data_IF_184168713510
#
_entry.id   IF_184168713510
#
_cell.length_a   1.000
_cell.length_b   1.000
_cell.length_c   1.000
_cell.angle_alpha   90.00
_cell.angle_beta   90.00
_cell.angle_gamma   90.00
#
_symmetry.space_group_name_H-M   'P 1'
#
loop_
_entity.id
_entity.type
_entity.pdbx_description
1 polymer ?
#
# COMPACT_ATOMS: atom_id res chain seq x y z
N UNK A 1 -11.57 -4.94 7.37
CA UNK A 1 -10.86 -5.67 7.91
C UNK A 1 -10.71 -5.90 9.18
N UNK A 2 -10.39 -7.01 9.62
CA UNK A 2 -10.26 -7.21 11.21
C UNK A 2 -8.87 -6.78 11.11
N UNK A 3 -8.93 -5.72 12.65
CA UNK A 3 -7.93 -5.21 12.53
C UNK A 3 -7.53 -6.02 14.41
N UNK A 4 -8.72 -6.83 15.35
CA UNK A 4 -7.82 -7.20 16.51
C UNK A 4 -7.52 -8.61 16.39
N UNK A 5 -6.27 -9.13 17.35
CA UNK A 5 -6.10 -9.95 17.08
C UNK A 5 -6.98 -11.19 17.89
N UNK A 6 -6.50 -12.76 17.52
CA UNK A 6 -7.32 -13.77 18.65
C UNK A 6 -7.00 -13.25 19.84
N UNK A 7 -7.82 -13.76 20.75
CA UNK A 7 -7.76 -13.73 22.21
C UNK A 7 -6.46 -14.52 22.84
N UNK A 8 -5.51 -13.43 23.57
CA UNK A 8 -3.89 -14.35 23.88
C UNK A 8 -3.02 -13.98 23.21
N UNK A 9 -2.94 -13.34 21.86
CA UNK A 9 -2.06 -13.13 21.73
C UNK A 9 -1.86 -11.28 21.33
N UNK A 10 0.02 -10.97 21.65
CA UNK A 10 0.19 -9.85 21.64
C UNK A 10 0.75 -9.02 20.44
N UNK A 11 1.03 -10.03 19.70
CA UNK A 11 1.45 -9.64 18.17
C UNK A 11 1.21 -10.79 17.32
N UNK A 12 1.04 -10.28 15.93
CA UNK A 12 1.20 -11.29 14.48
C UNK A 12 2.44 -12.00 14.53
N UNK A 13 2.06 -13.12 14.08
CA UNK A 13 2.43 -14.10 13.65
C UNK A 13 3.59 -14.37 12.45
N UNK A 14 2.76 -13.31 11.54
CA UNK A 14 3.87 -13.10 10.55
C UNK A 14 3.76 -11.42 9.87
N UNK A 15 4.00 -10.78 9.82
CA UNK A 15 3.82 -9.33 9.44
C UNK A 15 3.87 -9.28 7.93
N UNK A 16 3.33 -8.65 6.88
CA UNK A 16 3.45 -8.26 5.40
C UNK A 16 3.33 -6.89 5.05
N UNK A 17 4.47 -6.52 5.26
CA UNK A 17 4.82 -5.35 4.35
C UNK A 17 4.67 -4.70 3.00
N UNK A 18 3.41 -4.96 2.38
CA UNK A 18 2.94 -4.15 1.25
C UNK A 18 2.09 -3.74 0.97
N UNK A 19 2.49 -3.10 -0.25
CA UNK A 19 1.14 -2.06 -0.97
C UNK A 19 -0.58 -2.96 -1.39
N UNK A 20 -1.29 -2.70 -0.84
CA UNK A 20 -2.14 -4.16 -1.17
C UNK A 20 -2.44 -4.93 -2.45
N UNK A 21 -2.30 -3.87 -3.86
CA UNK A 21 -2.36 -4.60 -4.69
C UNK A 21 -1.09 -5.35 -5.10
N UNK A 22 0.68 -5.37 -4.45
CA UNK A 22 1.33 -6.11 -4.33
C UNK A 22 0.32 -8.13 -3.78
N UNK A 23 0.08 -8.17 -2.43
CA UNK A 23 -0.73 -8.83 -2.35
C UNK A 23 -1.82 -9.06 -2.90
N UNK A 24 -2.42 -8.35 -3.84
CA UNK A 24 -3.55 -9.29 -4.39
C UNK A 24 -2.75 -9.69 -5.64
N UNK A 25 -1.73 -9.63 -6.25
CA UNK A 25 -1.12 -9.94 -7.47
C UNK A 25 -0.69 -11.27 -7.25
N UNK A 26 0.14 -11.43 -5.85
CA UNK A 26 0.60 -12.80 -4.83
C UNK A 26 -0.37 -14.04 -4.95
N UNK A 27 -1.32 -13.64 -4.17
CA UNK A 27 -2.68 -14.30 -3.75
C UNK A 27 -3.80 -14.81 -5.55
N UNK A 28 -3.27 -14.11 -6.49
CA UNK A 28 -3.67 -13.94 -7.46
C UNK A 28 -3.29 -14.72 -8.71
N UNK A 29 -1.78 -14.25 -8.57
CA UNK A 29 -0.92 -14.86 -9.99
C UNK A 29 -0.11 -16.14 -10.15
N UNK A 30 -0.53 -16.75 -8.92
CA UNK A 30 0.32 -17.94 -8.41
C UNK A 30 2.01 -18.25 -9.18
N UNK A 31 2.22 -16.73 -8.86
CA UNK A 31 3.54 -17.13 -9.23
C UNK A 31 4.53 -16.31 -8.19
N UNK A 32 5.66 -17.73 -8.15
CA UNK A 32 6.82 -17.09 -7.11
C UNK A 32 7.24 -16.13 -7.25
N UNK A 33 7.68 -15.26 -8.32
CA UNK A 33 8.38 -14.05 -8.13
C UNK A 33 7.94 -12.94 -7.66
N UNK A 34 6.45 -13.20 -7.63
CA UNK A 34 5.40 -11.59 -6.84
C UNK A 34 5.19 -12.21 -5.55
N UNK A 35 5.25 -13.51 -5.19
CA UNK A 35 4.76 -13.34 -3.90
C UNK A 35 6.47 -13.48 -3.13
N UNK A 36 7.29 -13.87 -3.69
CA UNK A 36 8.84 -13.81 -2.75
C UNK A 36 9.21 -12.43 -2.78
N UNK A 37 8.73 -11.25 -3.43
CA UNK A 37 9.14 -9.89 -3.56
C UNK A 37 7.83 -9.08 -1.93
N UNK A 38 6.90 -9.88 -1.58
CA UNK A 38 6.20 -9.45 -0.68
C UNK A 38 7.47 -9.45 0.66
N UNK A 39 7.44 -8.50 1.22
CA UNK A 39 8.32 -8.42 2.93
C UNK A 39 7.79 -9.03 4.16
N UNK A 40 7.96 -10.08 3.83
CA UNK A 40 7.36 -10.87 5.30
C UNK A 40 8.55 -10.71 6.16
N UNK A 41 7.77 -10.53 7.35
CA UNK A 41 8.73 -10.71 8.95
C UNK A 41 7.85 -11.50 9.89
N UNK A 42 8.59 -12.40 10.39
CA UNK A 42 8.15 -13.11 11.55
C UNK A 42 9.00 -15.09 11.25
N UNK A 43 8.59 -15.25 12.14
CA UNK A 43 9.81 -17.00 12.32
C UNK A 43 10.03 -17.36 10.96
N UNK A 44 10.87 -18.06 10.32
CA UNK A 44 11.26 -18.63 9.35
C UNK A 44 10.66 -19.59 8.67
N UNK A 45 10.04 -20.39 9.52
CA UNK A 45 8.74 -21.40 9.44
C UNK A 45 7.46 -20.88 8.89
N UNK A 46 7.03 -20.18 9.70
CA UNK A 46 5.73 -19.53 9.52
C UNK A 46 5.81 -18.23 8.18
N UNK A 47 6.74 -17.50 8.31
CA UNK A 47 6.88 -16.88 6.54
C UNK A 47 7.10 -17.92 5.87
N UNK A 48 7.56 -19.18 5.87
CA UNK A 48 8.01 -20.21 4.77
C UNK A 48 6.20 -20.83 4.18
N UNK A 49 5.80 -21.12 5.56
CA UNK A 49 3.65 -21.57 5.87
C UNK A 49 3.20 -20.32 5.24
N UNK A 50 3.19 -19.36 4.98
CA UNK A 50 2.29 -18.22 4.36
C UNK A 50 2.66 -18.05 3.16
N UNK A 51 3.97 -18.12 2.85
CA UNK A 51 4.44 -18.33 1.12
C UNK A 51 3.49 -19.31 0.64
N UNK A 52 4.14 -20.62 1.21
CA UNK A 52 3.13 -21.79 0.51
C UNK A 52 1.77 -21.64 0.53
N UNK A 53 1.17 -21.05 1.30
CA UNK A 53 -0.15 -21.09 1.28
C UNK A 53 -0.57 -19.86 0.31
N UNK A 54 -0.02 -18.93 -0.04
CA UNK A 54 -0.64 -17.87 -1.33
C UNK A 54 -0.11 -18.74 -2.17
N UNK A 55 1.10 -19.11 -2.31
CA UNK A 55 1.20 -20.18 -3.99
C UNK A 55 0.43 -21.15 -4.03
N UNK A 56 -0.41 -21.56 -3.03
CA UNK A 56 -1.49 -22.82 -2.87
C UNK A 56 -2.82 -22.43 -2.86
N UNK A 57 -3.11 -21.35 -2.30
CA UNK A 57 -4.50 -20.81 -1.89
C UNK A 57 -4.47 -20.35 -3.47
N UNK A 58 -3.40 -20.39 -4.56
CA UNK A 58 -3.81 -19.34 -5.52
C UNK A 58 -5.27 -20.25 -6.65
N UNK A 59 -6.21 -18.76 -5.95
CA UNK A 59 -7.91 -18.04 -5.96
C UNK A 59 -8.49 -18.84 -7.27
N UNK A 60 -7.61 -19.33 -8.05
CA UNK A 60 -7.60 -20.05 -9.65
C UNK A 60 -9.58 -20.98 -9.01
N UNK A 61 -9.47 -21.75 -8.96
CA UNK A 61 -10.33 -22.61 -8.79
C UNK A 61 -11.56 -22.30 -7.39
N UNK A 62 -11.50 -21.18 -6.78
CA UNK A 62 -12.54 -20.75 -5.53
C UNK A 62 -12.76 -19.48 -5.90
N UNK A 63 -12.53 -18.54 -6.85
CA UNK A 63 -12.82 -17.97 -7.42
C UNK A 63 -13.80 -18.12 -8.92
N UNK A 64 -13.05 -18.97 -9.85
CA UNK A 64 -14.10 -19.97 -10.71
C UNK A 64 -15.36 -20.55 -9.45
N UNK A 65 -15.33 -20.92 -8.69
CA UNK A 65 -16.07 -21.29 -8.01
C UNK A 65 -16.97 -20.16 -7.54
N UNK A 66 -16.68 -18.74 -7.11
CA UNK A 66 -17.53 -17.90 -6.62
C UNK A 66 -18.01 -17.01 -8.14
N UNK A 67 -17.61 -17.05 -8.98
CA UNK A 67 -17.65 -15.99 -10.64
C UNK A 67 -18.73 -17.20 -11.01
N UNK A 68 -18.70 -18.90 -10.93
CA UNK A 68 -20.03 -19.93 -10.95
C UNK A 68 -21.20 -19.70 -10.62
N UNK A 69 -20.81 -19.48 -8.92
CA UNK A 69 -22.03 -18.80 -8.22
C UNK A 69 -23.14 -17.84 -8.17
N UNK A 70 -22.22 -16.49 -8.16
CA UNK A 70 -22.45 -14.88 -8.92
C UNK A 70 -23.34 -15.37 -10.52
N UNK A 71 -22.54 -15.73 -11.20
CA UNK A 71 -22.63 -15.90 -12.55
C UNK A 71 -23.94 -16.61 -12.79
N UNK A 72 -24.71 -17.58 -12.13
CA UNK A 72 -25.95 -18.23 -12.33
C UNK A 72 -25.38 -19.53 -13.20
N UNK A 73 -24.97 -20.63 -12.60
CA UNK A 73 -24.76 -22.05 -13.67
C UNK A 73 -26.12 -22.02 -14.16
N UNK A 74 -25.99 -21.87 -15.60
CA UNK A 74 -26.44 -21.83 -16.78
C UNK A 74 -25.78 -21.50 -17.78
N UNK A 75 -25.57 -22.86 -18.97
CA UNK A 75 -24.36 -23.05 -19.80
C UNK A 75 -24.32 -21.30 -20.94
N UNK A 76 -23.39 -20.83 -20.71
CA UNK A 76 -23.04 -19.36 -21.83
C UNK A 76 -22.44 -20.02 -22.74
N UNK A 77 -22.81 -20.18 -23.69
CA UNK A 77 -21.67 -20.38 -25.02
C UNK A 77 -20.37 -19.89 -24.92
N UNK A 78 -19.14 -20.31 -24.99
CA UNK A 78 -18.16 -19.26 -25.51
C UNK A 78 -18.26 -18.07 -25.87
N UNK A 79 -17.95 -16.53 -25.28
CA UNK A 79 -18.35 -15.46 -26.18
C UNK A 79 -17.86 -14.92 -27.08
N UNK A 80 -18.59 -14.98 -28.28
CA UNK A 80 -17.94 -15.16 -30.07
C UNK A 80 -16.98 -13.85 -29.59
N UNK A 81 -15.82 -14.15 -30.71
CA UNK A 81 -14.76 -13.42 -31.04
C UNK A 81 -15.12 -11.93 -31.16
N UNK A 82 -16.12 -11.48 -31.77
CA UNK A 82 -16.76 -10.22 -31.87
C UNK A 82 -16.87 -9.92 -29.85
N UNK A 83 -17.59 -10.66 -29.54
CA UNK A 83 -17.65 -10.12 -27.85
C UNK A 83 -16.72 -10.04 -27.34
N UNK A 84 -15.39 -10.33 -27.60
CA UNK A 84 -14.19 -10.47 -26.86
C UNK A 84 -13.67 -9.54 -27.38
N UNK A 85 -13.70 -9.04 -28.70
CA UNK A 85 -12.74 -7.89 -28.62
C UNK A 85 -13.46 -6.96 -28.82
N UNK A 86 -14.37 -6.48 -28.50
CA UNK A 86 -15.57 -5.16 -28.03
C UNK A 86 -15.38 -5.14 -26.35
N UNK A 87 -15.13 -6.20 -25.75
CA UNK A 87 -14.71 -6.14 -24.24
C UNK A 87 -13.17 -5.81 -23.96
N UNK A 88 -12.45 -6.10 -24.84
CA UNK A 88 -10.65 -6.35 -24.92
C UNK A 88 -10.60 -4.52 -24.85
N UNK A 89 -11.19 -3.98 -25.84
CA UNK A 89 -11.23 -2.63 -25.97
C UNK A 89 -11.56 -1.87 -25.04
N UNK A 90 -12.66 -1.34 -24.58
CA UNK A 90 -13.12 -1.13 -23.65
C UNK A 90 -12.33 -1.49 -22.15
N UNK A 91 -11.95 -2.65 -21.83
CA UNK A 91 -10.80 -3.00 -20.63
C UNK A 91 -9.34 -1.82 -21.30
N UNK A 92 -9.19 -2.10 -22.58
CA UNK A 92 -7.76 -1.05 -22.92
C UNK A 92 -8.35 0.45 -22.60
N UNK A 93 -9.10 0.69 -22.72
CA UNK A 93 -9.56 2.63 -22.52
C UNK A 93 -9.51 2.40 -21.21
N UNK A 94 -10.02 1.75 -20.47
CA UNK A 94 -10.26 1.58 -18.78
C UNK A 94 -9.05 1.62 -18.54
N UNK A 95 -7.87 0.97 -18.82
CA UNK A 95 -6.80 1.14 -18.45
C UNK A 95 -5.84 2.25 -18.58
N UNK A 96 -6.04 2.78 -19.41
CA UNK A 96 -5.70 4.15 -20.08
C UNK A 96 -6.11 5.08 -19.46
N UNK A 97 -7.65 5.10 -18.98
CA UNK A 97 -8.16 6.03 -18.06
C UNK A 97 -7.48 6.22 -16.78
N UNK A 98 -7.25 4.55 -16.38
CA UNK A 98 -6.89 4.46 -14.58
C UNK A 98 -5.23 4.69 -14.76
N UNK A 99 -4.69 4.96 -15.78
CA UNK A 99 -3.11 5.31 -15.70
C UNK A 99 -2.84 6.95 -15.81
N UNK A 100 -3.82 7.47 -16.34
CA UNK A 100 -3.95 8.90 -16.80
C UNK A 100 -4.27 9.16 -14.85
N UNK A 101 -5.38 8.55 -14.49
CA UNK A 101 -5.44 8.94 -12.55
C UNK A 101 -4.28 8.78 -11.70
N UNK A 102 -3.35 7.52 -12.15
CA UNK A 102 -2.51 7.44 -11.44
C UNK A 102 -1.35 8.07 -11.69
N UNK A 103 -1.11 8.44 -12.55
CA UNK A 103 0.16 9.86 -12.99
C UNK A 103 -0.45 10.76 -12.42
N UNK A 104 -2.05 11.20 -12.37
CA UNK A 104 -2.57 12.81 -11.41
C UNK A 104 -2.07 12.76 -10.01
N UNK A 105 -2.64 11.27 -9.47
CA UNK A 105 -2.11 10.97 -7.86
C UNK A 105 -0.70 10.94 -7.64
N UNK A 106 0.23 10.28 -8.62
CA UNK A 106 1.65 10.07 -8.12
C UNK A 106 2.05 11.60 -8.38
N UNK A 107 1.80 12.47 -9.38
CA UNK A 107 2.15 14.43 -9.12
C UNK A 107 1.68 15.03 -7.75
N UNK A 108 0.04 14.87 -7.49
CA UNK A 108 0.09 15.21 -6.10
C UNK A 108 0.27 14.73 -5.13
N UNK A 109 0.83 13.38 -5.11
CA UNK A 109 1.67 13.12 -4.17
C UNK A 109 2.82 13.36 -3.96
N UNK A 110 3.53 13.79 -4.93
CA UNK A 110 5.32 14.54 -4.52
C UNK A 110 4.81 15.76 -4.42
N UNK A 111 3.97 16.64 -5.44
CA UNK A 111 3.63 18.06 -4.40
C UNK A 111 3.95 17.70 -3.35
N UNK A 112 2.76 17.50 -2.39
CA UNK A 112 2.60 17.23 -0.90
C UNK A 112 3.40 16.91 -0.42
N UNK A 113 4.55 15.55 -0.49
CA UNK A 113 5.20 15.40 0.07
C UNK A 113 6.39 16.69 0.08
N UNK A 114 6.36 16.98 -1.24
CA UNK A 114 7.51 18.83 -1.00
C UNK A 114 6.89 19.71 -0.51
N UNK A 115 5.59 19.80 -0.49
CA UNK A 115 5.56 20.72 0.14
C UNK A 115 5.33 20.68 1.76
N UNK A 116 5.38 18.95 2.50
CA UNK A 116 5.29 18.81 3.94
C UNK A 116 6.94 18.71 3.90
N UNK A 117 7.94 18.39 3.39
CA UNK A 117 9.88 18.65 3.80
C UNK A 117 9.72 20.84 3.36
N UNK A 118 8.99 21.06 3.14
CA UNK A 118 9.36 22.74 2.74
C UNK A 118 9.03 23.09 3.77
N UNK A 119 7.34 23.00 4.81
CA UNK A 119 7.00 23.19 5.78
C UNK A 119 7.82 22.93 6.66
N UNK A 120 7.93 21.72 6.62
CA UNK A 120 9.58 21.31 7.96
C UNK A 120 10.57 21.99 8.21
N UNK A 121 10.99 22.40 6.84
CA UNK A 121 12.52 23.10 6.50
C UNK A 121 12.40 24.36 6.87
N UNK A 122 11.14 25.08 6.86
CA UNK A 122 10.85 26.46 7.55
C UNK A 122 10.52 26.11 9.34
N UNK A 123 9.57 25.32 9.50
CA UNK A 123 9.33 24.98 10.78
C UNK A 123 11.28 25.05 12.00
N UNK A 124 12.09 23.70 11.44
CA UNK A 124 12.90 23.26 11.77
C UNK A 124 13.95 25.01 11.77
N UNK A 125 13.90 25.51 10.98
CA UNK A 125 14.56 26.95 10.69
C UNK A 125 14.04 28.31 12.05
N UNK A 126 12.47 28.07 11.93
CA UNK A 126 11.77 29.09 12.53
C UNK A 126 12.35 28.42 14.13
N UNK A 127 12.25 27.11 14.97
CA UNK A 127 12.47 26.73 16.02
C UNK A 127 13.62 26.64 16.59
N UNK A 128 15.03 26.93 15.34
CA UNK A 128 16.89 27.37 15.91
C UNK A 128 16.38 28.89 15.95
N UNK A 129 16.39 29.85 15.07
CA UNK A 129 15.69 30.96 15.67
C UNK A 129 15.36 31.53 16.61
N UNK A 130 14.09 31.27 17.00
CA UNK A 130 13.29 30.91 18.55
C UNK A 130 14.13 30.98 19.60
N UNK A 131 14.64 29.30 19.37
CA UNK A 131 15.98 29.62 20.40
C UNK A 131 16.70 30.19 20.65
N UNK A 132 17.89 30.69 19.54
CA UNK A 132 18.81 31.76 19.85
C UNK A 132 18.49 32.97 20.31
N UNK A 133 17.28 33.18 20.06
CA UNK A 133 16.66 34.57 20.51
C UNK A 133 16.65 34.91 22.17
N UNK A 134 16.25 33.86 22.20
CA UNK A 134 15.29 32.38 23.80
C UNK A 134 17.14 33.63 24.81
N UNK A 135 18.02 32.25 24.32
CA UNK A 135 19.23 32.30 24.99
C UNK A 135 20.00 33.57 24.88
N UNK A 136 19.89 34.88 24.10
CA UNK A 136 19.81 36.03 23.76
C UNK A 136 19.14 36.81 25.01
N UNK A 137 17.97 36.37 24.98
CA UNK A 137 17.10 37.62 26.03
C UNK A 137 17.46 36.86 27.59
N UNK A 138 18.04 36.24 27.42
CA UNK A 138 18.06 35.44 28.90
C UNK A 138 19.42 36.22 29.44
N UNK A 139 20.83 35.78 28.92
CA UNK A 139 21.74 36.40 28.84
C UNK A 139 21.27 37.84 29.36
N UNK A 140 20.55 38.87 28.21
CA UNK A 140 20.71 40.44 28.85
C UNK A 140 20.34 40.48 29.93
N UNK A 141 18.96 40.04 30.22
CA UNK A 141 18.36 40.04 31.50
C UNK A 141 19.35 39.40 32.63
N UNK A 142 20.14 38.53 32.47
CA UNK A 142 21.14 38.33 33.65
C UNK A 142 22.11 39.23 33.81
N UNK A 143 22.75 39.94 32.93
CA UNK A 143 23.52 41.38 32.47
C UNK A 143 23.08 42.55 33.23
N UNK A 144 21.54 42.63 32.82
CA UNK A 144 20.85 43.41 33.53
C UNK A 144 20.83 43.88 34.88
N UNK A 145 20.56 42.34 35.23
CA UNK A 145 20.46 42.08 36.98
C UNK A 145 21.70 42.49 37.82
N UNK A 146 22.71 42.14 37.08
CA UNK A 146 23.86 42.16 37.55
C UNK A 146 24.69 43.65 37.84
N UNK A 147 24.29 44.41 36.89
CA UNK A 147 24.77 45.46 36.79
C UNK A 147 23.56 47.04 37.88
#
# INVERSE_FOLDING_TARGET
MDAELPVGRSEPDVVINAYSIQVINAITTHDRETTEKLQMRGESVQVQLVKQFIMQLGLGSLIQGLIRKIKGGKGKTKPSDAEMAEKKDHYKERIKEQQAQINTLTIKNRELETTVKELQSKQKTFMIVTVVALVVAVVSIIALLMN
#
